data_IF_152420699463
#
_entry.id   IF_152420699463
#
_cell.length_a   1.000
_cell.length_b   1.000
_cell.length_c   1.000
_cell.angle_alpha   90.00
_cell.angle_beta   90.00
_cell.angle_gamma   90.00
#
_symmetry.space_group_name_H-M   'P 1'
#
loop_
_entity.id
_entity.type
_entity.pdbx_description
1 polymer ?
#
# COMPACT_ATOMS: atom_id res chain seq x y z
N UNK A 1 3.83 17.04 -13.65
CA UNK A 1 3.09 16.48 -14.42
C UNK A 1 1.40 17.56 -13.48
N UNK A 2 0.94 18.77 -14.16
CA UNK A 2 -0.07 19.10 -13.39
C UNK A 2 -1.63 17.81 -14.21
N UNK A 3 -2.06 17.60 -13.12
CA UNK A 3 -3.20 16.90 -13.77
C UNK A 3 -4.48 17.74 -13.22
N UNK A 4 -5.75 18.14 -13.93
CA UNK A 4 -6.75 19.19 -13.05
C UNK A 4 -7.98 17.85 -12.69
N UNK A 5 -8.53 17.77 -12.72
CA UNK A 5 -9.84 17.13 -12.23
C UNK A 5 -10.25 18.25 -11.04
N UNK A 6 -11.62 18.61 -11.27
CA UNK A 6 -12.22 19.13 -10.17
C UNK A 6 -12.29 20.35 -9.63
N UNK A 7 -11.38 21.56 -9.75
CA UNK A 7 -11.40 22.79 -9.24
C UNK A 7 -10.63 22.71 -8.02
N UNK A 8 -9.50 22.75 -8.70
CA UNK A 8 -8.08 22.73 -8.02
C UNK A 8 -6.95 22.47 -8.59
N UNK A 9 -5.59 22.66 -8.61
CA UNK A 9 -4.33 22.32 -9.17
C UNK A 9 -4.25 21.10 -8.10
N UNK A 10 -4.45 20.18 -8.97
CA UNK A 10 -3.63 18.80 -8.32
C UNK A 10 -2.10 18.73 -8.25
N UNK A 11 -1.29 19.33 -6.62
CA UNK A 11 -0.53 19.32 -6.25
C UNK A 11 0.57 17.85 -6.06
N UNK A 12 1.04 17.14 -6.43
CA UNK A 12 1.82 16.10 -6.10
C UNK A 12 2.13 16.02 -4.97
N UNK A 13 2.59 17.34 -3.99
CA UNK A 13 2.51 17.62 -2.89
C UNK A 13 1.21 17.18 -1.97
N UNK A 14 0.27 17.48 -2.26
CA UNK A 14 -0.95 17.41 -1.72
C UNK A 14 -1.42 15.26 -1.61
N UNK A 15 -1.02 15.00 -2.60
CA UNK A 15 -1.19 13.41 -2.73
C UNK A 15 0.10 12.61 -1.69
N UNK A 16 0.98 13.69 -2.13
CA UNK A 16 2.10 12.83 -1.15
C UNK A 16 1.62 13.27 0.59
N UNK A 17 0.26 14.18 0.98
CA UNK A 17 0.38 14.90 2.22
C UNK A 17 -0.93 13.45 2.93
N UNK A 18 -1.62 13.43 1.87
CA UNK A 18 -2.45 12.56 2.00
C UNK A 18 -2.23 11.18 2.62
N UNK A 19 -1.23 10.69 1.45
CA UNK A 19 -0.99 9.12 1.57
C UNK A 19 0.31 8.97 3.12
N UNK A 20 0.76 10.12 3.13
CA UNK A 20 1.58 10.65 4.42
C UNK A 20 0.82 10.43 5.88
N UNK A 21 -0.57 10.97 5.61
CA UNK A 21 -1.67 10.75 6.77
C UNK A 21 -3.00 9.49 6.78
N UNK A 22 -2.00 8.58 5.78
CA UNK A 22 -3.07 7.70 5.76
C UNK A 22 -4.28 8.35 4.98
N UNK A 23 -4.24 9.23 4.47
CA UNK A 23 -6.18 9.98 3.87
C UNK A 23 -5.83 9.09 2.63
N UNK A 24 -6.66 7.73 2.72
CA UNK A 24 -6.51 7.29 1.27
C UNK A 24 -7.46 7.90 0.31
N UNK A 25 -8.61 8.38 0.95
CA UNK A 25 -9.98 8.68 0.10
C UNK A 25 -9.49 10.06 -0.59
N UNK A 26 -9.09 11.05 0.11
CA UNK A 26 -8.57 12.23 -0.39
C UNK A 26 -7.29 11.74 -1.52
N UNK A 27 -6.14 11.38 -1.47
CA UNK A 27 -5.53 10.68 -2.57
C UNK A 27 -5.90 9.77 -3.77
N UNK A 28 -7.38 9.39 -3.20
CA UNK A 28 -7.74 8.85 -4.63
C UNK A 28 -8.53 9.61 -5.01
N UNK A 29 -9.09 10.84 -4.65
CA UNK A 29 -9.61 12.00 -5.22
C UNK A 29 -9.16 12.47 -6.00
N UNK A 30 -7.68 12.99 -5.55
CA UNK A 30 -6.74 13.85 -6.27
C UNK A 30 -6.16 12.85 -7.47
N UNK A 31 -6.15 11.64 -7.26
CA UNK A 31 -5.60 10.83 -8.03
C UNK A 31 -6.44 10.35 -9.49
N UNK A 32 -7.72 10.38 -9.01
CA UNK A 32 -8.42 9.64 -10.04
C UNK A 32 -8.68 8.37 -10.33
N UNK A 33 -7.65 7.72 -8.86
CA UNK A 33 -7.82 6.38 -9.09
C UNK A 33 -6.88 5.96 -7.41
N UNK A 34 -7.53 4.44 -6.87
CA UNK A 34 -6.65 3.88 -5.59
C UNK A 34 -5.29 4.63 -5.51
N UNK A 35 -4.29 4.62 -4.38
CA UNK A 35 -3.24 4.75 -4.49
C UNK A 35 -2.89 3.17 -4.66
N UNK A 36 -1.86 2.55 -5.41
CA UNK A 36 -1.35 1.39 -5.44
C UNK A 36 -0.02 1.64 -4.84
N UNK A 37 0.19 0.52 -4.46
CA UNK A 37 1.94 -0.50 -3.92
C UNK A 37 2.41 -1.07 -5.32
N UNK A 38 3.48 -1.46 -5.70
CA UNK A 38 3.90 -2.42 -6.61
C UNK A 38 5.09 -2.98 -6.02
N UNK A 39 5.32 -3.98 -5.96
CA UNK A 39 6.88 -4.67 -5.93
C UNK A 39 6.68 -6.34 -6.13
N UNK A 40 8.02 -6.77 -5.82
CA UNK A 40 7.73 -8.35 -5.90
C UNK A 40 7.63 -8.65 -4.71
N UNK A 41 6.85 -10.21 -5.17
CA UNK A 41 6.41 -11.16 -4.06
C UNK A 41 7.30 -12.21 -3.84
N UNK A 42 7.84 -11.56 -2.68
CA UNK A 42 9.05 -12.69 -2.00
C UNK A 42 8.53 -13.81 -0.91
N UNK A 43 9.46 -14.58 -0.54
CA UNK A 43 9.04 -15.58 0.36
C UNK A 43 9.20 -14.78 1.75
N UNK A 44 7.45 -14.76 2.21
CA UNK A 44 7.37 -14.94 3.89
C UNK A 44 8.02 -15.63 4.45
N UNK A 45 7.92 -15.46 5.97
CA UNK A 45 7.51 -16.90 7.28
C UNK A 45 6.53 -17.66 7.04
N UNK A 46 5.63 -17.87 5.50
CA UNK A 46 4.41 -18.83 5.57
C UNK A 46 3.52 -18.69 6.30
N UNK A 47 3.86 -18.09 7.54
CA UNK A 47 2.69 -17.96 8.62
C UNK A 47 0.72 -18.08 8.17
N UNK A 48 0.55 -17.15 6.99
CA UNK A 48 -0.70 -16.82 6.01
C UNK A 48 -1.25 -18.17 6.14
N UNK A 49 -0.21 -19.65 5.94
CA UNK A 49 -0.96 -21.01 5.72
C UNK A 49 -2.13 -21.01 6.55
N UNK A 50 -2.25 -20.60 7.97
CA UNK A 50 -3.24 -21.19 9.11
C UNK A 50 -4.38 -20.32 9.20
N UNK A 51 -3.88 -19.41 8.64
CA UNK A 51 -5.60 -18.73 8.27
C UNK A 51 -6.41 -18.78 7.31
N UNK A 52 -6.16 -19.98 5.99
CA UNK A 52 -7.10 -20.33 5.07
C UNK A 52 -7.36 -18.74 4.27
N UNK A 53 -6.04 -18.26 3.65
CA UNK A 53 -6.30 -17.14 2.77
C UNK A 53 -5.39 -16.94 2.20
N UNK A 54 -5.02 -17.14 0.34
CA UNK A 54 -3.90 -16.82 0.00
C UNK A 54 -2.87 -15.44 0.46
N UNK A 55 -1.45 -15.24 0.61
CA UNK A 55 -0.79 -14.41 1.35
C UNK A 55 0.21 -13.61 0.68
N UNK A 56 0.58 -12.61 0.30
CA UNK A 56 1.67 -12.43 -0.77
C UNK A 56 2.29 -11.60 0.26
N UNK A 57 3.73 -11.48 0.55
CA UNK A 57 4.74 -10.48 1.19
C UNK A 57 5.13 -9.82 0.18
N UNK A 58 5.40 -8.66 0.07
CA UNK A 58 5.51 -7.63 -1.57
C UNK A 58 7.08 -6.63 -0.74
N UNK A 59 7.69 -6.81 -1.58
CA UNK A 59 9.66 -6.03 -1.53
C UNK A 59 8.59 -4.57 -2.36
N UNK A 60 8.79 -3.56 -1.76
CA UNK A 60 8.66 -2.67 -2.61
C UNK A 60 10.22 -1.94 -2.81
N UNK A 61 9.93 -0.48 -3.53
CA UNK A 61 11.12 -0.14 -4.05
C UNK A 61 11.36 0.95 -2.50
N UNK A 62 12.59 1.05 -2.30
CA UNK A 62 13.02 2.31 -1.33
C UNK A 62 12.27 3.47 -1.21
N UNK A 63 12.14 4.31 -2.13
CA UNK A 63 11.43 5.43 -2.83
C UNK A 63 10.07 5.60 -2.82
N UNK A 64 9.56 4.30 -2.91
CA UNK A 64 8.06 4.66 -3.09
C UNK A 64 7.51 4.88 -1.45
N UNK A 65 6.43 5.85 -1.37
CA UNK A 65 5.80 6.50 -0.76
C UNK A 65 4.74 5.50 0.27
N UNK A 66 4.83 4.86 1.09
CA UNK A 66 4.16 4.08 1.79
C UNK A 66 3.06 5.37 2.51
N UNK A 67 2.08 4.93 2.64
CA UNK A 67 0.98 5.25 3.98
C UNK A 67 1.53 4.49 5.54
N UNK A 68 1.30 5.55 6.63
CA UNK A 68 1.15 4.89 8.13
C UNK A 68 0.82 3.29 7.74
N UNK A 69 2.30 3.09 8.62
CA UNK A 69 1.74 1.75 9.20
C UNK A 69 0.79 1.22 9.82
N UNK A 70 -0.44 0.13 8.95
CA UNK A 70 -2.04 -0.24 9.68
C UNK A 70 -2.47 -1.09 8.91
N UNK A 71 -3.64 -1.80 8.65
CA UNK A 71 -4.32 -2.50 8.08
C UNK A 71 -5.10 -2.15 6.90
N UNK A 72 -4.79 -1.69 5.56
CA UNK A 72 -5.90 -1.18 4.59
C UNK A 72 -6.72 -2.04 3.84
N UNK A 73 -8.12 -2.02 3.57
CA UNK A 73 -8.97 -2.77 2.26
C UNK A 73 -8.36 -2.19 1.37
N UNK A 74 -8.47 -3.25 0.36
CA UNK A 74 -7.79 -2.85 -1.16
C UNK A 74 -7.84 -3.88 -2.09
N UNK A 75 -7.11 -3.76 -3.19
CA UNK A 75 -7.41 -5.01 -4.38
C UNK A 75 -5.69 -5.32 -4.14
N UNK A 76 -5.77 -6.67 -4.42
CA UNK A 76 -4.48 -7.36 -5.13
C UNK A 76 -4.60 -7.59 -6.83
N UNK A 77 -3.89 -6.88 -7.54
CA UNK A 77 -3.82 -7.43 -9.04
C UNK A 77 -2.41 -8.16 -9.21
N UNK A 78 -2.67 -9.16 -9.97
CA UNK A 78 -1.46 -10.21 -10.80
C UNK A 78 -1.97 -10.37 -12.24
N UNK A 79 -1.48 -9.52 -12.97
CA UNK A 79 -1.53 -9.83 -14.58
C UNK A 79 -3.25 -9.04 -14.34
N UNK A 80 -3.85 -10.41 -15.34
CA UNK A 80 -5.21 -9.94 -15.17
C UNK A 80 -6.36 -10.04 -14.40
N UNK A 81 -5.76 -10.95 -13.38
CA UNK A 81 -6.58 -11.19 -12.13
C UNK A 81 -6.57 -10.24 -11.15
N UNK A 82 -7.72 -9.77 -10.13
CA UNK A 82 -7.46 -8.78 -9.27
C UNK A 82 -8.59 -9.35 -8.30
N UNK A 83 -8.45 -9.30 -6.86
CA UNK A 83 -8.86 -10.62 -5.63
C UNK A 83 -9.10 -9.16 -4.83
N UNK A 84 -10.51 -8.97 -4.02
CA UNK A 84 -10.13 -8.42 -2.43
C UNK A 84 -8.67 -8.60 -1.77
N UNK A 85 -8.38 -7.73 -1.19
CA UNK A 85 -7.42 -7.74 -0.56
C UNK A 85 -7.27 -7.03 0.73
N UNK A 86 -6.67 -7.47 2.05
CA UNK A 86 -6.43 -6.85 3.24
C UNK A 86 -5.14 -6.64 3.31
N UNK A 87 -4.29 -5.53 3.16
CA UNK A 87 -3.32 -5.15 3.09
C UNK A 87 -2.23 -4.80 4.41
N UNK A 88 -1.46 -5.33 5.24
CA UNK A 88 -0.69 -4.66 6.54
C UNK A 88 0.56 -4.36 6.09
N UNK A 89 0.46 -3.23 6.65
CA UNK A 89 2.10 -1.98 5.98
C UNK A 89 2.42 -2.27 7.61
N UNK A 90 3.33 -2.24 7.38
CA UNK A 90 4.32 -2.54 9.08
C UNK A 90 5.81 -2.94 8.96
N UNK A 91 6.39 -2.30 9.54
CA UNK A 91 7.92 -2.74 9.95
C UNK A 91 7.47 -3.83 11.19
N UNK A 92 8.10 -5.09 11.10
CA UNK A 92 8.21 -6.18 11.68
C UNK A 92 9.41 -5.87 12.72
N UNK A 93 8.79 -5.71 14.07
CA UNK A 93 10.08 -5.38 15.03
C UNK A 93 11.09 -6.90 15.02
N UNK A 94 12.23 -6.81 14.59
CA UNK A 94 13.33 -7.50 14.90
C UNK A 94 13.54 -7.70 16.04
N UNK A 95 13.00 -8.81 16.96
CA UNK A 95 13.30 -9.26 18.13
C UNK A 95 14.44 -9.47 17.74
N UNK A 96 15.66 -9.30 18.26
CA UNK A 96 17.07 -9.60 18.32
C UNK A 96 17.12 -9.87 19.81
N UNK A 97 17.62 -11.13 20.04
CA UNK A 97 16.67 -12.20 21.17
C UNK A 97 18.21 -11.91 22.20
N UNK A 98 17.47 -11.06 23.73
CA UNK A 98 18.57 -11.40 24.47
C UNK A 98 18.21 -11.56 25.28
N UNK A 99 19.26 -12.34 25.12
CA UNK A 99 19.37 -13.60 26.45
C UNK A 99 19.94 -12.98 27.90
#
# INVERSE_FOLDING_TARGET
MMHEIQGGVIRSTAIREAVRAGDMAAARADLGRSYAVRGLVVAGQQRGRTIGFPTANIAVWDEQLLPPNGVYAGWAQWGAARHRAVTNIGVRPTFEGQT
#
